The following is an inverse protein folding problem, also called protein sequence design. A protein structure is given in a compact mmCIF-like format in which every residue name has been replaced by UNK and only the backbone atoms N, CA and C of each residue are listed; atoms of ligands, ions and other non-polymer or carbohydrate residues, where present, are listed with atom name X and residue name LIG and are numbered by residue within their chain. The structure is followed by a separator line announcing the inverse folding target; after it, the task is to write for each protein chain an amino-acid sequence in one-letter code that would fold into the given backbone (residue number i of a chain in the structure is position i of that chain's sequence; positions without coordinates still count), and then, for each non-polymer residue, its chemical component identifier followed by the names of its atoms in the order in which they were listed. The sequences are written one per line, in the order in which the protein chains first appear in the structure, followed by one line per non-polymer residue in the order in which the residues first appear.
data_IF_376326664710
#
_entry.id   IF_376326664710
#
_cell.length_a   1.000
_cell.length_b   1.000
_cell.length_c   1.000
_cell.angle_alpha   90.00
_cell.angle_beta   90.00
_cell.angle_gamma   90.00
#
_symmetry.space_group_name_H-M   'P 1'
#
loop_
_entity.id
_entity.type
_entity.pdbx_description
1 polymer ?
#
# COMPACT_ATOMS: atom_id res chain seq x y z
N UNK A 1 -14.28 10.73 -13.76
CA UNK A 1 -13.34 11.70 -13.55
C UNK A 1 -13.77 13.12 -13.72
N UNK A 2 -14.71 13.67 -13.87
CA UNK A 2 -15.26 15.26 -14.20
C UNK A 2 -15.60 15.63 -13.09
N UNK A 3 -15.92 15.39 -11.97
CA UNK A 3 -16.61 15.79 -10.74
C UNK A 3 -15.03 15.95 -9.97
N UNK A 4 -14.00 15.46 -10.40
CA UNK A 4 -13.01 15.40 -9.45
C UNK A 4 -11.57 16.74 -10.23
N UNK A 5 -12.42 17.84 -11.08
CA UNK A 5 -11.83 18.71 -11.57
C UNK A 5 -12.54 19.67 -10.69
N UNK A 6 -13.57 19.67 -10.67
CA UNK A 6 -14.52 20.66 -9.52
C UNK A 6 -14.92 20.57 -8.54
N UNK A 7 -13.91 20.12 -7.72
CA UNK A 7 -13.76 19.36 -6.20
C UNK A 7 -12.30 20.24 -6.15
N UNK A 8 -11.93 21.02 -4.67
CA UNK A 8 -10.61 21.01 -4.28
C UNK A 8 -10.11 20.21 -4.24
N UNK A 9 -10.44 18.98 -4.00
CA UNK A 9 -9.58 17.73 -3.65
C UNK A 9 -10.56 16.58 -3.82
N UNK A 10 -9.24 15.44 -3.94
CA UNK A 10 -10.06 13.87 -3.75
C UNK A 10 -9.37 12.92 -2.83
N UNK A 11 -9.86 12.46 -2.36
CA UNK A 11 -9.50 11.33 -1.41
C UNK A 11 -10.32 10.13 -1.98
N UNK A 12 -8.94 9.29 -1.80
CA UNK A 12 -8.92 7.81 -2.73
C UNK A 12 -9.48 7.08 -0.95
N UNK A 13 -10.68 6.05 -1.20
CA UNK A 13 -10.51 5.23 -0.33
C UNK A 13 -10.31 3.45 -1.30
N UNK A 14 -9.58 3.02 -0.83
CA UNK A 14 -8.75 1.58 -0.68
C UNK A 14 -9.15 0.57 -0.10
N UNK A 15 -9.34 -0.93 -0.38
CA UNK A 15 -9.81 -1.70 0.77
C UNK A 15 -8.84 -2.13 0.79
N UNK A 16 -7.87 -2.31 1.73
CA UNK A 16 -6.78 -3.11 2.11
C UNK A 16 -6.76 -4.70 1.65
N UNK A 17 -5.69 -5.39 1.31
CA UNK A 17 -5.30 -6.55 1.61
C UNK A 17 -6.27 -7.38 0.36
N UNK A 18 -6.88 -6.70 -0.21
CA UNK A 18 -8.10 -6.38 -1.69
C UNK A 18 -7.77 -5.65 -2.68
N UNK A 19 -7.52 -4.79 -3.05
CA UNK A 19 -7.30 -4.14 -4.05
C UNK A 19 -5.50 -4.13 -4.75
N UNK A 20 -5.64 -4.46 -5.73
CA UNK A 20 -4.58 -4.86 -6.45
C UNK A 20 -3.89 -2.72 -6.28
N UNK A 21 -2.42 -3.55 -6.66
CA UNK A 21 -1.34 -1.78 -6.49
C UNK A 21 -1.45 -1.59 -8.41
N UNK A 22 -1.82 -2.02 -9.14
CA UNK A 22 -2.23 -1.99 -10.41
C UNK A 22 -3.60 -1.09 -10.28
N UNK A 23 -4.17 -1.52 -9.66
CA UNK A 23 -6.13 -0.96 -10.49
C UNK A 23 -5.42 0.22 -9.25
N UNK A 24 -4.75 0.39 -8.33
CA UNK A 24 -4.73 1.77 -7.64
C UNK A 24 -3.56 2.49 -8.38
N UNK A 25 -2.90 2.10 -9.24
CA UNK A 25 -1.78 3.09 -9.80
C UNK A 25 -2.25 3.32 -11.39
N UNK A 26 -3.25 2.51 -11.61
CA UNK A 26 -4.19 3.19 -12.74
C UNK A 26 -5.29 4.38 -12.60
N UNK A 27 -6.52 4.46 -11.19
CA UNK A 27 -7.13 4.96 -10.71
C UNK A 27 -6.06 6.39 -10.20
N UNK A 28 -4.68 6.32 -9.75
CA UNK A 28 -3.78 7.63 -9.77
C UNK A 28 -3.69 8.18 -10.75
N UNK A 29 -3.53 7.44 -11.88
CA UNK A 29 -3.18 7.75 -13.31
C UNK A 29 -4.41 8.47 -14.01
N UNK A 30 -5.37 8.03 -14.03
CA UNK A 30 -6.74 8.64 -14.02
C UNK A 30 -6.58 10.22 -13.54
N UNK A 31 -7.06 10.10 -12.40
CA UNK A 31 -6.96 10.97 -11.55
C UNK A 31 -5.91 12.25 -12.12
N UNK A 32 -4.69 11.69 -12.33
CA UNK A 32 -3.64 12.84 -12.36
C UNK A 32 -4.07 13.25 -13.72
N UNK A 33 -4.26 12.23 -14.92
CA UNK A 33 -4.63 12.78 -15.92
C UNK A 33 -5.90 13.80 -16.08
N UNK A 34 -6.48 14.08 -15.80
CA UNK A 34 -6.99 15.45 -15.07
C UNK A 34 -6.95 16.50 -13.97
N UNK A 35 -5.83 16.61 -13.64
CA UNK A 35 -5.72 17.44 -13.09
C UNK A 35 -6.16 17.55 -11.72
N UNK A 36 -6.76 16.46 -11.19
CA UNK A 36 -7.17 16.12 -9.92
C UNK A 36 -6.25 16.46 -8.36
N UNK A 37 -6.68 17.23 -7.84
CA UNK A 37 -5.70 16.84 -6.78
C UNK A 37 -6.03 16.14 -5.46
N UNK A 38 -5.07 15.10 -5.50
CA UNK A 38 -5.51 13.84 -4.49
C UNK A 38 -4.54 14.43 -2.80
N UNK A 39 -5.62 14.76 -2.05
CA UNK A 39 -5.15 14.92 -0.61
C UNK A 39 -5.06 14.28 0.43
N UNK A 40 -5.73 12.91 -0.25
CA UNK A 40 -5.05 12.40 0.58
C UNK A 40 -5.75 10.16 0.14
N UNK A 41 -5.38 9.46 1.15
CA UNK A 41 -5.87 7.67 0.77
C UNK A 41 -6.33 7.35 2.25
N UNK A 42 -7.57 6.98 2.05
CA UNK A 42 -8.44 6.41 3.42
C UNK A 42 -8.19 4.56 3.02
N UNK A 43 -7.27 3.46 4.14
CA UNK A 43 -6.92 2.55 3.57
C UNK A 43 -7.98 1.55 4.16
N UNK A 44 -9.24 0.81 3.63
CA UNK A 44 -10.27 0.65 4.48
C UNK A 44 -10.76 -0.67 4.73
N UNK A 45 -10.83 -1.52 5.72
CA UNK A 45 -11.30 -2.76 5.94
C UNK A 45 -10.30 -3.69 5.60
N UNK A 46 -8.88 -2.69 6.71
CA UNK A 46 -7.54 -4.23 6.55
C UNK A 46 -7.55 -4.72 7.91
N UNK A 47 -7.75 -6.05 7.63
CA UNK A 47 -7.74 -7.39 8.60
C UNK A 47 -6.19 -7.12 9.63
N UNK A 48 -6.03 -6.04 10.90
CA UNK A 48 -5.05 -5.77 11.64
C UNK A 48 -4.95 -6.96 12.57
N UNK A 49 -5.39 -8.14 12.50
CA UNK A 49 -5.56 -9.24 13.31
C UNK A 49 -4.35 -9.82 12.37
N UNK A 50 -4.57 -10.18 10.86
CA UNK A 50 -3.67 -11.04 9.97
C UNK A 50 -2.38 -9.98 9.55
N UNK A 51 -2.38 -8.67 9.68
CA UNK A 51 -1.62 -8.24 9.94
C UNK A 51 -0.26 -8.37 10.91
N UNK A 52 -0.81 -7.98 12.24
CA UNK A 52 -0.09 -8.05 12.97
C UNK A 52 0.42 -9.84 13.66
N UNK A 53 -0.08 -10.84 12.80
CA UNK A 53 0.54 -11.94 13.09
C UNK A 53 1.48 -12.00 11.89
N UNK A 54 1.59 -11.44 10.69
CA UNK A 54 2.42 -11.79 9.49
C UNK A 54 3.65 -10.77 10.26
N UNK A 55 3.54 -9.93 10.63
CA UNK A 55 4.87 -8.82 10.91
C UNK A 55 5.45 -9.06 12.61
N UNK A 56 4.66 -9.88 13.33
CA UNK A 56 5.48 -10.97 14.07
C UNK A 56 6.09 -12.13 13.93
N UNK A 57 5.63 -12.72 13.05
CA UNK A 57 6.76 -13.70 11.95
C UNK A 57 7.65 -13.23 11.07
N UNK A 58 7.76 -12.35 10.59
CA UNK A 58 9.01 -11.64 9.47
C UNK A 58 9.97 -11.54 10.38
N UNK A 59 10.02 -11.05 11.08
CA UNK A 59 11.80 -10.66 11.96
C UNK A 59 12.37 -11.48 12.70
N UNK A 60 11.41 -13.18 12.92
CA UNK A 60 11.68 -14.19 13.23
C UNK A 60 12.37 -15.10 12.10
N UNK A 61 11.38 -15.03 10.90
CA UNK A 61 12.03 -15.63 10.08
C UNK A 61 13.60 -15.01 9.47
N UNK A 62 13.38 -13.70 9.51
CA UNK A 62 14.74 -13.03 9.01
C UNK A 62 16.18 -13.09 10.00
N UNK A 63 15.79 -13.08 10.95
CA UNK A 63 16.69 -13.86 11.89
C UNK A 63 17.05 -14.84 12.00
N UNK A 64 16.57 -16.05 11.28
CA UNK A 64 16.85 -17.56 10.64
C UNK A 64 17.95 -17.39 9.38
N UNK A 65 17.24 -16.68 8.05
CA UNK A 65 18.12 -15.92 7.41
C UNK A 65 18.75 -15.87 7.18
N UNK A 66 19.49 -14.88 8.55
CA UNK A 66 20.57 -13.88 8.53
C UNK A 66 21.68 -14.90 9.00
N UNK A 67 20.97 -15.94 10.02
CA UNK A 67 22.14 -16.76 10.56
C UNK A 67 22.68 -17.82 9.92
N UNK A 68 21.52 -18.31 8.95
CA UNK A 68 21.93 -19.60 8.03
C UNK A 68 23.08 -18.99 6.69
N UNK A 69 23.31 -17.47 6.77
CA UNK A 69 23.81 -16.65 5.97
C UNK A 69 24.93 -16.37 6.00
N UNK A 70 25.38 -16.09 7.43
CA UNK A 70 26.38 -15.53 8.27
C UNK A 70 27.38 -16.15 8.34
N UNK A 71 27.94 -16.58 6.62
CA UNK A 71 29.75 -15.68 6.34
C UNK A 71 30.50 -16.71 5.25
N UNK A 72 30.86 -15.41 4.34
CA UNK A 72 32.01 -16.15 3.51
C UNK A 72 32.67 -14.22 3.35
N UNK A 73 33.59 -14.08 3.72
CA UNK A 73 34.52 -13.24 3.52
C UNK A 73 35.14 -11.65 3.11
N UNK A 74 35.94 -11.38 4.18
CA UNK A 74 36.95 -10.12 3.20
C UNK A 74 36.51 -9.26 2.70
#
# INVERSE_FOLDING_TARGET
LTLSRLADGVIMVIWGGVTGRDIIRKANQSLAGVNAKITGVALNNINMAKLSSYQYYYPYYHSYTIDEGGNKKA
#
